data_IF_395195639686
#
_entry.id   IF_395195639686
#
_cell.length_a   1.000
_cell.length_b   1.000
_cell.length_c   1.000
_cell.angle_alpha   90.00
_cell.angle_beta   90.00
_cell.angle_gamma   90.00
#
_symmetry.space_group_name_H-M   'P 1'
#
loop_
_entity.id
_entity.type
_entity.pdbx_description
1 polymer ?
#
# COMPACT_ATOMS: atom_id res chain seq x y z
N UNK A 1 23.20 -37.34 13.71
CA UNK A 1 22.87 -36.01 13.72
C UNK A 1 21.60 -36.09 12.40
N UNK A 2 20.21 -36.43 12.38
CA UNK A 2 19.56 -36.59 11.40
C UNK A 2 18.42 -35.59 11.08
N UNK A 3 18.11 -36.08 9.77
CA UNK A 3 17.99 -35.68 8.29
C UNK A 3 16.50 -34.70 8.83
N UNK A 4 15.93 -34.92 10.04
CA UNK A 4 14.64 -34.48 10.67
C UNK A 4 15.01 -33.48 11.24
N UNK A 5 16.05 -33.29 11.76
CA UNK A 5 16.61 -32.13 12.55
C UNK A 5 17.12 -31.00 11.82
N UNK A 6 17.77 -30.90 10.79
CA UNK A 6 17.69 -30.45 9.75
C UNK A 6 16.74 -29.75 9.24
N UNK A 7 15.79 -30.48 8.83
CA UNK A 7 14.10 -29.93 8.06
C UNK A 7 13.56 -29.30 9.15
N UNK A 8 13.49 -29.47 10.42
CA UNK A 8 12.81 -28.60 11.38
C UNK A 8 13.53 -27.34 11.74
N UNK A 9 14.70 -27.32 11.76
CA UNK A 9 15.84 -26.16 11.68
C UNK A 9 15.49 -25.03 10.20
N UNK A 10 15.85 -26.18 8.96
CA UNK A 10 15.38 -25.61 8.11
C UNK A 10 13.93 -24.99 7.90
N UNK A 11 12.84 -25.57 8.62
CA UNK A 11 10.97 -24.45 8.81
C UNK A 11 11.09 -23.74 9.39
N UNK A 12 11.67 -24.14 10.86
CA UNK A 12 11.60 -22.64 11.65
C UNK A 12 12.60 -21.61 11.38
N UNK A 13 13.75 -21.69 10.55
CA UNK A 13 14.21 -20.31 9.82
C UNK A 13 13.36 -19.93 8.87
N UNK A 14 12.40 -20.44 7.96
CA UNK A 14 11.70 -19.79 7.38
C UNK A 14 9.97 -19.40 8.02
N UNK A 15 10.04 -19.45 9.09
CA UNK A 15 8.74 -19.57 9.89
C UNK A 15 9.54 -17.92 10.88
N UNK A 16 10.79 -17.93 11.21
CA UNK A 16 10.82 -16.62 12.07
C UNK A 16 10.61 -15.34 11.78
N UNK A 17 10.64 -14.95 10.11
CA UNK A 17 10.43 -13.90 9.53
C UNK A 17 8.84 -13.89 9.61
N UNK A 18 7.70 -14.62 9.15
CA UNK A 18 6.77 -14.50 9.59
C UNK A 18 6.08 -14.21 11.00
N UNK A 19 6.66 -14.78 12.16
CA UNK A 19 6.70 -14.78 13.33
C UNK A 19 7.07 -12.99 13.77
N UNK A 20 8.00 -12.62 13.42
CA UNK A 20 8.33 -11.41 13.45
C UNK A 20 7.21 -10.11 12.99
N UNK A 21 6.64 -10.35 11.62
CA UNK A 21 5.73 -9.51 10.94
C UNK A 21 4.42 -9.54 11.85
N UNK A 22 4.29 -10.76 12.54
CA UNK A 22 3.16 -10.98 13.16
C UNK A 22 3.05 -10.83 14.29
N UNK A 23 3.71 -10.48 15.20
CA UNK A 23 4.44 -9.65 16.29
C UNK A 23 4.00 -8.14 16.09
N UNK A 24 4.56 -7.74 15.12
CA UNK A 24 4.98 -6.00 14.80
C UNK A 24 3.46 -5.95 14.40
N UNK A 25 2.46 -6.69 13.74
CA UNK A 25 1.15 -6.26 13.40
C UNK A 25 0.40 -6.60 14.83
N UNK A 26 0.68 -7.58 15.52
CA UNK A 26 0.42 -7.51 16.80
C UNK A 26 0.16 -6.16 17.92
N UNK A 27 1.34 -6.29 17.93
CA UNK A 27 1.40 -4.39 18.74
C UNK A 27 0.96 -3.01 18.14
N UNK A 28 0.96 -3.03 16.99
CA UNK A 28 0.19 -2.18 16.32
C UNK A 28 -1.54 -2.02 16.82
N UNK A 29 -1.53 -3.24 16.24
CA UNK A 29 -3.36 -3.57 16.91
C UNK A 29 -3.92 -3.37 18.35
N UNK A 30 -2.84 -3.54 18.91
CA UNK A 30 -2.86 -3.42 20.49
C UNK A 30 -3.13 -1.99 20.83
N UNK A 31 -2.13 -1.22 20.41
CA UNK A 31 -1.75 0.18 20.59
C UNK A 31 -3.12 1.07 19.73
N UNK A 32 -3.54 0.68 18.75
CA UNK A 32 -4.47 1.30 18.06
C UNK A 32 -5.83 0.86 18.82
N UNK A 33 -5.98 -0.24 19.40
CA UNK A 33 -7.29 -0.66 20.10
C UNK A 33 -7.62 0.25 21.26
N UNK A 34 -6.39 0.59 21.96
CA UNK A 34 -6.18 1.74 23.15
C UNK A 34 -6.35 3.34 22.44
N UNK A 35 -6.32 3.49 21.08
CA UNK A 35 -6.39 4.67 20.34
C UNK A 35 -7.74 4.72 20.17
N UNK A 36 -8.86 3.48 19.79
CA UNK A 36 -9.77 3.63 19.35
C UNK A 36 -11.06 4.16 19.52
N UNK A 37 -11.04 4.86 20.97
CA UNK A 37 -11.72 6.13 21.58
C UNK A 37 -11.77 7.08 21.46
N UNK A 38 -10.26 7.95 20.83
CA UNK A 38 -9.81 8.80 20.66
C UNK A 38 -10.71 9.51 19.91
N UNK A 39 -11.03 10.67 19.84
CA UNK A 39 -12.48 11.39 18.86
C UNK A 39 -11.56 11.84 17.23
N UNK A 40 -12.56 12.03 16.70
CA UNK A 40 -12.32 12.21 15.18
C UNK A 40 -11.45 13.08 14.97
N UNK A 41 -10.26 13.10 14.30
CA UNK A 41 -9.44 14.68 13.68
C UNK A 41 -10.89 15.34 13.03
N UNK A 42 -10.12 16.42 12.61
CA UNK A 42 -10.84 17.73 11.84
C UNK A 42 -11.39 17.10 10.38
N UNK A 43 -10.13 16.13 9.75
CA UNK A 43 -10.48 16.19 8.50
C UNK A 43 -11.45 14.24 8.39
N UNK A 44 -11.22 13.84 9.72
CA UNK A 44 -12.27 12.56 9.85
C UNK A 44 -13.13 12.42 10.08
N UNK A 45 -13.41 14.02 10.73
CA UNK A 45 -15.38 13.93 10.56
C UNK A 45 -16.42 14.02 9.27
N UNK A 46 -15.32 15.02 8.74
CA UNK A 46 -15.77 15.36 7.07
C UNK A 46 -16.07 14.02 6.45
N UNK A 47 -15.01 12.99 5.94
CA UNK A 47 -15.16 11.47 6.16
C UNK A 47 -16.57 10.89 6.14
N UNK A 48 -16.36 10.89 7.75
CA UNK A 48 -17.72 9.98 8.45
C UNK A 48 -19.01 10.65 7.75
N UNK A 49 -19.15 11.93 7.88
CA UNK A 49 -19.84 11.95 7.59
C UNK A 49 -20.97 12.26 5.78
N UNK A 50 -19.84 12.49 5.46
CA UNK A 50 -20.04 11.73 3.91
C UNK A 50 -20.19 10.40 3.92
N UNK A 51 -19.35 9.06 4.36
CA UNK A 51 -19.91 8.29 4.27
C UNK A 51 -21.07 7.63 4.71
N UNK A 52 -21.63 8.79 5.60
CA UNK A 52 -23.04 8.23 6.59
C UNK A 52 -24.06 8.63 5.40
N UNK A 53 -23.62 10.10 5.04
CA UNK A 53 -24.91 10.21 3.42
C UNK A 53 -24.95 8.97 2.81
N UNK A 54 -23.60 8.46 1.74
CA UNK A 54 -23.71 7.33 1.12
C UNK A 54 -24.29 5.72 1.70
N UNK A 55 -24.61 5.62 3.28
CA UNK A 55 -25.22 4.73 3.72
C UNK A 55 -26.59 5.05 3.85
N UNK A 56 -27.21 6.27 3.65
CA UNK A 56 -28.35 6.69 3.47
C UNK A 56 -28.61 6.79 2.04
N UNK A 57 -28.30 6.60 1.03
CA UNK A 57 -28.23 6.24 -0.34
C UNK A 57 -28.12 7.55 -1.00
N UNK A 58 -27.79 8.72 -0.47
CA UNK A 58 -27.36 10.04 -1.00
C UNK A 58 -25.54 8.99 -1.46
N UNK A 59 -25.53 10.00 -3.34
CA UNK A 59 -24.14 9.95 -4.12
C UNK A 59 -23.72 11.05 -3.60
N UNK A 60 -22.39 11.07 -3.68
CA UNK A 60 -21.35 11.59 -3.11
C UNK A 60 -21.33 13.05 -4.16
N UNK A 61 -21.00 13.92 -3.52
CA UNK A 61 -21.56 15.75 -4.27
C UNK A 61 -22.86 15.87 -4.33
N UNK A 62 -23.64 15.25 -4.17
CA UNK A 62 -25.24 16.06 -4.27
C UNK A 62 -25.32 16.79 -3.11
N UNK A 63 -25.58 16.27 -1.75
CA UNK A 63 -25.54 17.20 -0.72
C UNK A 63 -24.94 17.73 -0.07
N UNK A 64 -23.40 17.22 -0.53
CA UNK A 64 -22.41 18.33 0.42
C UNK A 64 -21.41 18.47 -1.08
N UNK A 65 -21.02 19.53 -1.44
CA UNK A 65 -20.20 19.93 -2.13
C UNK A 65 -18.78 19.76 -1.84
N UNK A 66 -18.12 19.58 -2.16
CA UNK A 66 -16.01 18.88 -2.18
C UNK A 66 -15.87 18.92 -2.84
N UNK A 67 -13.86 19.68 -2.85
CA UNK A 67 -13.23 19.36 -4.06
C UNK A 67 -12.56 17.83 -4.06
N UNK A 68 -12.46 17.06 -2.60
CA UNK A 68 -12.14 15.79 -2.62
C UNK A 68 -12.54 14.58 -3.35
N UNK A 69 -11.61 13.89 -3.99
CA UNK A 69 -12.20 12.65 -4.51
C UNK A 69 -12.76 11.49 -3.75
N UNK A 70 -13.94 10.96 -4.17
CA UNK A 70 -14.87 10.17 -3.34
C UNK A 70 -14.61 9.32 -2.65
N UNK A 71 -13.41 8.41 -3.20
CA UNK A 71 -12.75 7.30 -2.63
C UNK A 71 -12.91 6.69 -1.06
N UNK A 72 -12.19 8.61 -0.41
CA UNK A 72 -12.06 7.85 1.04
C UNK A 72 -13.53 8.01 1.37
N UNK A 73 -14.67 8.87 0.98
CA UNK A 73 -15.80 8.61 1.85
C UNK A 73 -16.43 7.19 1.43
N UNK A 74 -16.19 6.07 0.19
CA UNK A 74 -16.68 5.50 0.16
C UNK A 74 -15.86 4.05 0.89
N UNK A 75 -14.30 4.83 1.22
CA UNK A 75 -14.01 3.70 2.49
C UNK A 75 -14.70 4.00 3.73
N UNK A 76 -14.55 5.06 4.15
CA UNK A 76 -15.33 5.35 5.27
C UNK A 76 -17.00 4.49 5.43
N UNK A 77 -17.87 4.75 4.20
CA UNK A 77 -18.56 4.11 3.82
C UNK A 77 -18.62 2.29 4.82
N UNK A 78 -17.70 2.06 4.09
CA UNK A 78 -17.46 0.52 4.02
C UNK A 78 -16.90 0.68 5.61
N UNK A 79 -15.98 0.64 5.97
CA UNK A 79 -15.58 0.59 7.50
C UNK A 79 -17.26 0.95 8.25
N UNK A 80 -17.82 1.61 8.37
CA UNK A 80 -19.16 2.02 9.45
C UNK A 80 -19.98 0.97 8.49
N UNK A 81 -20.53 0.24 7.46
CA UNK A 81 -21.13 -0.48 7.23
C UNK A 81 -21.27 -2.59 7.83
N UNK A 82 -19.64 -2.51 8.51
CA UNK A 82 -18.91 -3.38 8.73
C UNK A 82 -18.94 -3.25 10.00
N UNK A 83 -18.41 -2.16 10.60
CA UNK A 83 -17.97 -2.24 11.98
C UNK A 83 -18.92 -1.41 12.84
N UNK A 84 -20.01 -0.14 11.98
CA UNK A 84 -21.11 0.35 12.74
C UNK A 84 -20.55 2.02 12.31
N UNK A 85 -21.43 3.11 12.15
CA UNK A 85 -21.20 4.25 12.24
C UNK A 85 -20.88 4.93 13.58
N UNK A 86 -19.54 4.59 13.86
CA UNK A 86 -19.25 5.14 15.39
C UNK A 86 -17.69 5.36 15.23
N UNK A 87 -16.99 6.33 15.81
CA UNK A 87 -15.48 6.72 16.33
C UNK A 87 -15.13 4.99 16.21
N UNK A 88 -14.87 4.32 17.24
CA UNK A 88 -14.47 3.06 17.40
C UNK A 88 -14.57 2.25 16.26
N UNK A 89 -15.86 2.29 15.33
CA UNK A 89 -15.90 1.16 13.77
C UNK A 89 -15.29 1.80 13.23
N UNK A 90 -14.64 2.97 13.11
CA UNK A 90 -14.03 3.86 11.68
C UNK A 90 -12.66 3.10 11.99
N UNK A 91 -12.42 3.40 13.30
CA UNK A 91 -10.43 3.03 13.67
C UNK A 91 -9.89 1.34 13.57
N UNK A 92 -11.46 0.78 14.37
CA UNK A 92 -11.19 -0.75 13.73
C UNK A 92 -10.86 -0.92 11.69
N UNK A 93 -11.98 -0.50 11.07
CA UNK A 93 -11.43 0.04 9.93
C UNK A 93 -10.12 0.02 9.95
N UNK A 94 -9.73 1.43 10.36
CA UNK A 94 -8.20 1.80 9.89
C UNK A 94 -7.17 0.33 10.54
N UNK A 95 -7.42 -0.11 11.98
CA UNK A 95 -6.07 -1.42 12.34
C UNK A 95 -6.48 -2.11 11.24
N UNK A 96 -7.53 -2.46 10.24
CA UNK A 96 -7.57 -3.66 9.09
C UNK A 96 -6.50 -2.73 8.14
N UNK A 97 -6.76 -1.82 7.27
CA UNK A 97 -6.38 -1.16 6.51
C UNK A 97 -4.43 -0.98 6.90
N UNK A 98 -4.04 -0.98 8.29
CA UNK A 98 -2.83 -0.58 8.23
C UNK A 98 -1.63 -1.99 8.52
N UNK A 99 -2.92 -2.86 9.13
CA UNK A 99 -2.17 -4.32 9.35
C UNK A 99 -2.08 -5.07 8.20
N UNK A 100 -2.81 -4.94 6.71
CA UNK A 100 -2.52 -5.27 5.44
C UNK A 100 -1.50 -4.48 4.89
N UNK A 101 -1.34 -3.16 5.34
CA UNK A 101 -0.01 -2.10 4.88
C UNK A 101 1.34 -2.80 5.41
N UNK A 102 1.30 -3.07 6.60
CA UNK A 102 2.47 -3.68 7.43
C UNK A 102 2.54 -4.88 6.06
N UNK A 103 1.78 -5.63 6.10
CA UNK A 103 2.04 -7.09 5.83
C UNK A 103 2.68 -6.79 3.74
N UNK A 104 2.03 -5.97 3.11
CA UNK A 104 1.96 -5.65 1.49
C UNK A 104 3.80 -5.05 2.05
N UNK A 105 4.24 -3.90 2.89
CA UNK A 105 5.66 -3.62 2.87
C UNK A 105 6.50 -4.85 2.73
N UNK A 106 6.06 -5.79 4.24
CA UNK A 106 6.97 -7.27 4.50
C UNK A 106 7.08 -8.25 2.80
N UNK A 107 5.97 -7.93 2.28
CA UNK A 107 6.16 -8.98 1.17
C UNK A 107 6.92 -8.10 -0.01
N UNK A 108 6.98 -7.00 -0.36
CA UNK A 108 7.48 -6.05 -1.56
C UNK A 108 8.90 -5.51 -0.68
N UNK A 109 8.88 -5.80 -0.01
CA UNK A 109 10.55 -5.63 0.24
C UNK A 109 10.92 -6.96 0.39
N UNK A 110 11.00 -7.74 0.73
CA UNK A 110 11.15 -8.95 0.31
C UNK A 110 11.12 -9.47 -0.94
N UNK A 111 10.28 -8.76 -1.74
CA UNK A 111 10.60 -9.38 -3.29
C UNK A 111 11.46 -8.31 -4.19
N UNK A 112 12.36 -7.21 -3.33
CA UNK A 112 12.52 -6.01 -4.12
C UNK A 112 14.20 -6.24 -3.67
N UNK A 113 14.35 -6.36 -2.40
CA UNK A 113 16.03 -6.26 -1.52
C UNK A 113 16.01 -7.54 -0.74
N UNK A 114 15.68 -7.59 0.42
CA UNK A 114 15.91 -8.83 1.30
C UNK A 114 14.96 -8.85 2.65
N UNK A 115 14.88 -10.25 3.10
CA UNK A 115 14.01 -10.09 4.36
C UNK A 115 14.17 -9.47 5.40
N UNK A 116 15.50 -9.22 6.00
CA UNK A 116 16.38 -8.04 6.87
C UNK A 116 15.67 -6.64 6.59
N UNK A 117 15.91 -6.50 5.02
CA UNK A 117 15.27 -4.78 5.07
C UNK A 117 13.63 -5.08 5.03
N UNK A 118 13.25 -5.86 4.47
CA UNK A 118 11.70 -5.57 4.49
C UNK A 118 11.23 -5.72 5.75
N UNK A 119 11.66 -6.41 7.37
CA UNK A 119 11.28 -6.66 8.61
C UNK A 119 12.05 -5.37 9.05
N UNK A 120 12.93 -4.39 8.85
CA UNK A 120 12.75 -3.25 9.27
C UNK A 120 12.52 -2.61 8.52
N UNK A 121 11.34 -2.47 7.39
CA UNK A 121 11.07 -1.31 6.47
C UNK A 121 9.21 -1.30 6.85
N UNK A 122 9.35 -3.12 7.34
CA UNK A 122 7.70 -3.21 8.33
C UNK A 122 7.84 -2.69 9.66
N UNK A 123 8.70 -2.50 9.95
CA UNK A 123 9.00 -1.71 11.63
C UNK A 123 8.87 -0.32 11.90
N UNK A 124 9.54 -0.17 11.16
CA UNK A 124 9.62 1.53 10.68
C UNK A 124 8.22 2.15 10.49
N UNK A 125 7.81 1.73 9.21
CA UNK A 125 6.54 2.00 8.94
C UNK A 125 4.96 1.50 9.68
N UNK A 126 5.42 0.34 10.72
CA UNK A 126 4.26 0.30 11.99
C UNK A 126 4.95 1.66 12.93
N UNK A 127 5.69 2.04 13.47
CA UNK A 127 5.98 3.22 14.04
C UNK A 127 5.52 4.34 13.89
N UNK A 128 6.01 4.93 12.85
CA UNK A 128 5.77 6.10 12.18
C UNK A 128 4.05 5.83 11.59
N UNK A 129 3.16 4.70 11.81
CA UNK A 129 2.10 4.82 11.24
C UNK A 129 1.39 5.31 12.64
N UNK A 130 1.90 5.19 13.45
CA UNK A 130 1.23 5.68 14.98
C UNK A 130 1.69 6.94 15.64
N UNK A 131 2.59 7.42 15.14
CA UNK A 131 2.89 8.85 15.12
C UNK A 131 2.15 10.09 14.99
N UNK A 132 1.83 11.01 15.91
CA UNK A 132 0.89 11.91 16.11
C UNK A 132 1.27 13.20 14.75
N UNK A 133 2.88 13.27 15.21
CA UNK A 133 3.59 13.78 13.67
C UNK A 133 3.10 13.94 12.49
N UNK A 134 2.87 12.77 11.76
CA UNK A 134 1.82 12.46 11.05
C UNK A 134 0.84 12.14 10.68
N UNK A 135 0.30 12.76 11.71
CA UNK A 135 -1.44 12.43 11.98
C UNK A 135 -1.84 10.61 11.58
N UNK A 136 -1.00 9.64 11.78
CA UNK A 136 -0.50 8.41 11.67
C UNK A 136 -2.00 7.78 12.84
N UNK A 137 -2.85 8.18 13.66
CA UNK A 137 -3.62 7.45 14.67
C UNK A 137 -5.11 7.70 14.10
N UNK A 138 -5.19 8.55 13.11
CA UNK A 138 -6.50 8.98 12.57
C UNK A 138 -6.74 8.26 10.87
N UNK A 139 -7.84 8.02 11.12
CA UNK A 139 -8.28 7.34 9.56
C UNK A 139 -8.14 7.95 8.11
N UNK A 140 -7.11 9.03 7.81
CA UNK A 140 -6.68 9.73 6.81
C UNK A 140 -6.52 9.19 5.89
N UNK A 141 -6.88 10.01 4.38
CA UNK A 141 -7.12 9.44 3.20
C UNK A 141 -5.82 8.55 2.63
N UNK A 142 -4.83 8.97 3.13
CA UNK A 142 -2.92 8.65 2.85
C UNK A 142 -2.78 7.27 3.72
N UNK A 143 -3.58 6.27 4.30
CA UNK A 143 -4.03 4.73 4.54
C UNK A 143 -4.15 4.72 3.46
N UNK A 144 -5.65 4.80 3.20
CA UNK A 144 -6.52 4.24 2.10
C UNK A 144 -5.58 4.64 0.66
N UNK A 145 -4.46 5.54 0.38
CA UNK A 145 -3.92 5.43 -0.78
C UNK A 145 -3.05 4.13 -0.93
N UNK A 146 -1.70 4.06 0.05
CA UNK A 146 -0.71 3.53 0.25
C UNK A 146 -1.19 1.98 -0.08
N UNK A 147 -2.35 1.37 0.24
CA UNK A 147 -3.22 -0.04 0.97
C UNK A 147 -3.07 -0.27 -0.94
N UNK A 148 -3.59 0.11 -1.68
CA UNK A 148 -4.30 -0.48 -2.72
C UNK A 148 -3.03 0.20 -3.68
N UNK A 149 -2.07 1.05 -3.53
CA UNK A 149 -0.60 1.22 -4.06
C UNK A 149 0.27 0.61 -3.81
N UNK A 150 0.88 -0.09 -2.58
CA UNK A 150 1.24 -1.77 -2.37
C UNK A 150 1.29 -2.49 -3.03
N UNK A 151 -0.32 -2.97 -3.14
CA UNK A 151 -1.32 -3.78 -3.79
C UNK A 151 -0.55 -3.89 -5.02
N UNK A 152 -1.24 -3.01 -5.94
CA UNK A 152 -0.80 -2.60 -7.50
C UNK A 152 0.76 -2.54 -7.84
N UNK A 153 1.44 -2.40 -7.12
CA UNK A 153 3.46 -2.43 -7.25
C UNK A 153 3.24 -4.18 -6.99
N UNK A 154 2.84 -4.75 -6.36
CA UNK A 154 3.15 -6.26 -6.00
C UNK A 154 2.17 -7.20 -7.24
N UNK A 155 1.30 -6.92 -7.66
CA UNK A 155 0.82 -7.44 -8.60
C UNK A 155 1.19 -6.55 -9.83
N UNK A 156 2.04 -5.69 -10.12
CA UNK A 156 2.55 -5.27 -11.27
C UNK A 156 4.18 -5.96 -11.33
N UNK A 157 4.86 -6.56 -10.41
CA UNK A 157 6.04 -6.72 -10.21
C UNK A 157 5.71 -8.37 -10.24
N UNK A 158 4.73 -9.23 -10.17
CA UNK A 158 4.09 -10.69 -10.78
C UNK A 158 3.76 -10.55 -12.24
N UNK A 159 3.02 -9.77 -12.34
CA UNK A 159 2.68 -9.54 -13.86
C UNK A 159 3.78 -9.41 -14.85
N UNK A 160 4.83 -8.79 -14.99
CA UNK A 160 6.09 -8.94 -15.45
C UNK A 160 6.96 -10.05 -15.34
N UNK A 161 6.55 -10.95 -14.16
CA UNK A 161 7.31 -12.21 -14.27
C UNK A 161 6.77 -13.00 -14.76
N UNK A 162 4.90 -13.30 -15.11
CA UNK A 162 4.88 -14.05 -15.51
C UNK A 162 3.94 -13.95 -16.94
N UNK A 163 3.73 -12.52 -17.39
CA UNK A 163 3.21 -12.15 -18.38
C UNK A 163 2.01 -12.60 -18.55
N UNK A 164 1.14 -12.22 -17.52
CA UNK A 164 -0.03 -12.20 -17.22
C UNK A 164 -1.44 -11.31 -17.35
N UNK A 165 -2.04 -11.04 -18.65
CA UNK A 165 -2.98 -9.66 -18.76
C UNK A 165 -3.60 -9.53 -17.75
N UNK A 166 -4.36 -10.45 -17.31
CA UNK A 166 -5.13 -10.31 -16.08
C UNK A 166 -4.05 -9.50 -14.79
N UNK A 167 -3.01 -10.02 -14.60
CA UNK A 167 -2.39 -9.41 -13.55
C UNK A 167 -2.28 -8.10 -13.86
N UNK A 168 -1.81 -7.22 -15.09
CA UNK A 168 -1.50 -5.94 -14.99
C UNK A 168 -3.04 -5.10 -14.95
N UNK A 169 -4.00 -5.87 -15.26
CA UNK A 169 -5.46 -5.36 -15.01
C UNK A 169 -5.81 -5.30 -13.53
N UNK A 170 -5.31 -6.01 -13.42
CA UNK A 170 -5.58 -6.04 -11.65
C UNK A 170 -4.80 -4.67 -10.69
N UNK A 171 -3.20 -4.94 -11.52
CA UNK A 171 -2.49 -3.67 -10.72
C UNK A 171 -2.47 -2.29 -11.16
N UNK A 172 -3.33 -2.31 -12.70
CA UNK A 172 -3.81 -0.57 -13.19
C UNK A 172 -4.93 -0.44 -11.89
N UNK A 173 -6.32 -1.75 -11.99
CA UNK A 173 -6.95 -0.84 -11.00
C UNK A 173 -6.83 -0.52 -9.68
N UNK A 174 -6.00 -1.27 -9.18
CA UNK A 174 -5.53 -0.98 -7.81
C UNK A 174 -4.74 0.56 -7.84
N UNK A 175 -4.32 0.73 -8.90
CA UNK A 175 -3.94 1.88 -8.51
C UNK A 175 -4.38 3.10 -9.12
N UNK A 176 -5.91 2.86 -9.85
CA UNK A 176 -6.87 3.41 -10.14
C UNK A 176 -7.51 3.93 -8.85
N UNK A 177 -7.99 2.90 -7.97
CA UNK A 177 -8.20 3.25 -6.57
C UNK A 177 -7.34 3.99 -5.20
N UNK A 178 -6.42 3.83 -5.76
CA UNK A 178 -5.21 4.48 -4.94
C UNK A 178 -5.74 6.46 -5.34
N UNK A 179 -5.75 6.38 -6.75
CA UNK A 179 -6.05 7.93 -7.09
C UNK A 179 -7.10 8.17 -6.36
N UNK A 180 -8.12 7.58 -7.12
CA UNK A 180 -9.62 7.77 -6.16
C UNK A 180 -9.86 7.67 -4.50
N UNK A 181 -9.00 7.53 -4.02
CA UNK A 181 -8.66 7.90 -2.40
C UNK A 181 -7.90 9.53 -2.46
N UNK A 182 -6.87 9.58 -3.06
CA UNK A 182 -6.56 11.13 -2.96
C UNK A 182 -5.86 11.19 -4.02
N UNK A 183 -5.59 12.29 -4.88
CA UNK A 183 -5.21 13.46 -5.72
C UNK A 183 -3.44 12.33 -6.15
N UNK A 184 -2.69 12.33 -4.77
CA UNK A 184 -1.78 12.17 -4.53
C UNK A 184 -1.01 10.62 -5.15
N UNK A 185 -2.00 9.71 -5.01
CA UNK A 185 -2.17 8.51 -5.35
C UNK A 185 -2.08 8.43 -7.11
N UNK A 186 -2.28 9.68 -8.05
CA UNK A 186 -1.49 10.00 -9.09
C UNK A 186 -0.20 9.59 -9.30
N UNK A 187 0.76 9.54 -8.58
CA UNK A 187 2.04 9.64 -8.69
C UNK A 187 2.43 7.64 -8.52
N UNK A 188 1.87 6.62 -8.18
CA UNK A 188 1.58 5.40 -8.13
C UNK A 188 1.26 4.92 -9.52
N UNK A 189 0.34 5.29 -9.62
CA UNK A 189 -0.37 4.97 -11.33
C UNK A 189 0.85 5.20 -12.30
N UNK A 190 1.67 6.61 -12.26
CA UNK A 190 2.33 6.98 -13.01
C UNK A 190 3.65 6.15 -12.87
N UNK A 191 4.23 6.09 -11.57
CA UNK A 191 4.67 4.66 -11.91
C UNK A 191 4.95 3.63 -12.51
N UNK A 192 3.70 3.26 -12.37
CA UNK A 192 3.59 1.72 -12.57
C UNK A 192 3.59 1.64 -14.24
N UNK A 193 3.16 2.87 -14.60
CA UNK A 193 3.00 2.87 -15.90
C UNK A 193 4.45 3.43 -17.09
N UNK A 194 5.01 4.09 -15.85
CA UNK A 194 7.12 4.47 -16.41
C UNK A 194 7.67 3.27 -16.00
N UNK A 195 7.35 2.19 -15.27
CA UNK A 195 8.17 0.81 -14.99
C UNK A 195 7.82 -0.11 -15.94
N UNK A 196 6.11 -0.05 -16.21
CA UNK A 196 6.05 -0.73 -17.75
C UNK A 196 6.87 -0.69 -19.00
N UNK A 197 6.66 0.81 -19.41
CA UNK A 197 7.52 0.95 -20.32
C UNK A 197 8.89 0.87 -20.09
N UNK A 198 9.71 1.31 -19.19
CA UNK A 198 11.19 0.77 -18.73
C UNK A 198 11.29 -0.82 -18.98
N UNK A 199 10.79 -1.58 -18.00
CA UNK A 199 11.32 -3.12 -18.20
C UNK A 199 10.79 -3.68 -19.55
N UNK A 200 9.76 -2.96 -20.50
CA UNK A 200 9.23 -3.30 -22.06
C UNK A 200 10.88 -3.23 -22.74
N UNK A 201 11.27 -1.92 -22.33
CA UNK A 201 12.35 -1.00 -23.17
C UNK A 201 13.46 -1.85 -23.03
N UNK A 202 13.93 -2.22 -21.92
CA UNK A 202 15.21 -3.06 -20.75
C UNK A 202 14.83 -4.33 -21.80
N UNK A 203 13.75 -5.17 -21.90
CA UNK A 203 14.02 -6.38 -22.63
C UNK A 203 13.91 -6.23 -24.06
N UNK A 204 14.49 -4.85 -24.93
CA UNK A 204 14.81 -5.34 -26.16
C UNK A 204 16.42 -4.79 -26.22
N UNK A 205 17.18 -5.38 -26.66
CA UNK A 205 18.70 -5.72 -27.24
C UNK A 205 19.09 -4.37 -27.77
N UNK A 206 18.05 -3.24 -29.15
CA UNK A 206 18.69 -2.48 -29.01
C UNK A 206 18.85 -1.25 -28.05
N UNK A 207 18.00 -1.41 -26.54
CA UNK A 207 17.91 -0.10 -25.68
C UNK A 207 18.48 -0.87 -24.52
N UNK A 208 19.22 -1.41 -23.83
CA UNK A 208 20.14 -1.97 -23.10
C UNK A 208 20.96 -1.10 -22.53
N UNK A 209 20.70 -0.18 -21.56
CA UNK A 209 21.72 0.88 -20.94
C UNK A 209 23.39 0.56 -21.28
N UNK A 210 24.00 -0.76 -21.73
CA UNK A 210 25.04 -0.99 -22.14
C UNK A 210 25.19 -0.59 -23.69
N UNK A 211 24.23 -0.56 -24.27
CA UNK A 211 23.96 0.24 -25.70
C UNK A 211 23.57 1.62 -26.11
N UNK A 212 23.43 2.25 -24.45
CA UNK A 212 23.15 3.26 -24.40
C UNK A 212 24.54 4.50 -25.43
N UNK A 213 25.04 4.32 -24.14
CA UNK A 213 26.32 5.01 -24.86
C UNK A 213 27.04 4.35 -26.06
N UNK A 214 26.60 3.35 -26.93
CA UNK A 214 26.97 2.82 -28.20
C UNK A 214 26.37 4.32 -29.20
N UNK A 215 24.86 4.95 -28.67
CA UNK A 215 24.12 5.51 -29.96
C UNK A 215 24.44 6.87 -30.16
N UNK A 216 25.09 7.44 -29.10
CA UNK A 216 26.14 8.70 -29.45
C UNK A 216 27.43 8.62 -29.96
N UNK A 217 27.36 8.53 -31.66
CA UNK A 217 28.87 8.47 -32.32
C UNK A 217 29.37 9.98 -31.93
N UNK A 218 28.59 10.84 -31.66
CA UNK A 218 28.76 12.20 -32.02
C UNK A 218 29.84 12.74 -30.55
N UNK A 219 30.18 11.80 -29.49
CA UNK A 219 30.89 12.43 -28.06
C UNK A 219 31.87 12.48 -28.50
N UNK A 220 32.97 11.61 -29.92
CA UNK A 220 34.42 11.52 -29.63
C UNK A 220 34.48 12.72 -30.70
N UNK A 221 34.81 13.88 -30.58
CA UNK A 221 35.64 14.55 -31.24
C UNK A 221 36.67 14.99 -29.90
N UNK A 222 37.51 14.35 -30.26
CA UNK A 222 39.43 14.83 -30.19
C UNK A 222 39.55 16.00 -28.90
N UNK A 223 40.67 15.09 -27.98
CA UNK A 223 40.96 15.89 -27.32
C UNK A 223 42.10 14.58 -26.45
#
# INVERSE_FOLDING_TARGET
>A
MDKLEDERIGLAAKAIPWLIVALIILLVIVVRVRLSDVPLERDEDEYAYMGQLILHGVPPYNDVYNMKLPGTYIMYALMMSQFGQSIRGIHFGLIIVNSATILLIFLLGKKIISETAALTASATYAILSLDSSVAGFAAHATHFVVLPALGGVLLLLGALRTNKLHAYWWSGTLFGLAFIMKQPGLFFFLFGFSYIIYAYVSERPAYSFKNFYRLFPYLRSEG
#
